data_IF_390744587584
#
_entry.id   IF_390744587584
#
_cell.length_a   1.000
_cell.length_b   1.000
_cell.length_c   1.000
_cell.angle_alpha   90.00
_cell.angle_beta   90.00
_cell.angle_gamma   90.00
#
_symmetry.space_group_name_H-M   'P 1'
#
loop_
_entity.id
_entity.type
_entity.pdbx_description
1 polymer ?
#
# COMPACT_ATOMS: atom_id res chain seq x y z
N UNK A 1 14.60 11.61 -6.15
CA UNK A 1 14.23 10.57 -5.24
C UNK A 1 13.01 9.82 -5.77
N UNK A 2 13.10 8.45 -5.91
CA UNK A 2 12.21 7.85 -6.35
C UNK A 2 11.28 7.26 -5.50
N UNK A 3 10.15 7.36 -6.08
CA UNK A 3 8.79 7.08 -4.52
C UNK A 3 8.03 6.02 -5.64
N UNK A 4 7.57 4.30 -5.31
CA UNK A 4 7.23 3.85 -6.37
C UNK A 4 5.75 3.47 -5.26
N UNK A 5 4.40 3.52 -5.98
CA UNK A 5 3.08 2.94 -5.22
C UNK A 5 2.82 1.94 -6.16
N UNK A 6 2.27 0.57 -5.65
CA UNK A 6 1.93 -0.84 -5.91
C UNK A 6 0.14 -0.28 -5.70
N UNK A 7 -0.59 0.39 -6.69
CA UNK A 7 -1.80 0.68 -6.89
C UNK A 7 -3.12 0.05 -7.18
N UNK A 8 -3.62 0.61 -6.20
CA UNK A 8 -5.07 0.06 -7.15
C UNK A 8 -6.24 0.68 -7.30
N UNK A 9 -6.98 1.45 -8.54
CA UNK A 9 -7.61 2.81 -8.48
C UNK A 9 -8.67 2.67 -8.51
N UNK A 10 -9.41 1.33 -7.95
CA UNK A 10 -10.63 0.99 -7.49
C UNK A 10 -10.55 1.18 -5.71
N UNK A 11 -9.54 1.18 -5.30
CA UNK A 11 -9.45 0.86 -3.56
C UNK A 11 -9.50 2.65 -3.66
N UNK A 12 -10.16 3.24 -2.79
CA UNK A 12 -10.54 4.74 -1.90
C UNK A 12 -9.04 5.04 -0.75
N UNK A 13 -8.70 4.35 -0.11
CA UNK A 13 -7.25 4.11 0.63
C UNK A 13 -6.12 3.75 -0.43
N UNK A 14 -6.05 3.63 -1.34
CA UNK A 14 -5.22 3.69 -2.28
C UNK A 14 -4.92 5.03 -3.26
N UNK A 15 -6.07 5.37 -3.55
CA UNK A 15 -6.27 6.73 -4.24
C UNK A 15 -5.98 7.75 -3.27
N UNK A 16 -6.50 7.75 -2.06
CA UNK A 16 -5.87 8.95 -1.11
C UNK A 16 -4.48 8.56 -0.86
N UNK A 17 -3.85 7.79 -0.86
CA UNK A 17 -2.35 7.62 -0.22
C UNK A 17 -1.63 8.20 -1.98
N UNK A 18 -2.04 7.79 -3.20
CA UNK A 18 -1.24 8.68 -4.20
C UNK A 18 -1.90 9.91 -3.96
N UNK A 19 -2.67 10.21 -3.46
CA UNK A 19 -3.05 12.31 -3.75
C UNK A 19 -2.29 12.32 -2.94
N UNK A 20 -2.07 12.38 -1.40
CA UNK A 20 -1.05 12.40 -0.46
C UNK A 20 0.43 12.71 -0.82
N UNK A 21 0.86 11.42 -1.55
CA UNK A 21 2.27 11.77 -2.49
C UNK A 21 2.70 12.95 -3.32
N UNK A 22 1.14 12.92 -3.92
CA UNK A 22 1.37 14.58 -4.67
C UNK A 22 1.24 15.57 -4.32
N UNK A 23 0.32 15.90 -3.01
CA UNK A 23 0.57 16.73 -2.31
C UNK A 23 1.67 17.03 -1.86
N UNK A 24 2.78 16.28 -1.55
CA UNK A 24 4.38 16.56 -0.77
C UNK A 24 4.75 16.93 -1.96
N UNK A 25 4.49 17.65 -3.68
CA UNK A 25 5.20 17.63 -4.58
C UNK A 25 6.04 16.69 -5.40
N UNK A 26 5.53 15.52 -5.43
CA UNK A 26 6.00 14.25 -5.72
C UNK A 26 5.83 13.42 -6.85
N UNK A 27 5.68 13.14 -7.87
CA UNK A 27 5.19 12.41 -9.11
C UNK A 27 5.66 10.74 -8.92
N UNK A 28 4.75 10.25 -7.65
CA UNK A 28 5.37 8.61 -7.85
C UNK A 28 5.57 7.91 -9.28
N UNK A 29 6.24 6.39 -9.36
CA UNK A 29 6.06 6.03 -10.33
C UNK A 29 4.52 4.78 -9.81
N UNK A 30 3.63 4.50 -10.51
CA UNK A 30 2.59 3.91 -10.43
C UNK A 30 2.71 2.62 -10.74
N UNK A 31 2.56 1.63 -9.96
CA UNK A 31 2.26 0.12 -10.37
C UNK A 31 1.10 -0.29 -10.73
N UNK A 32 0.43 -0.71 -11.78
CA UNK A 32 -0.88 -0.84 -11.47
C UNK A 32 -0.62 -2.80 -11.00
N UNK A 33 -0.20 -3.13 -9.54
CA UNK A 33 -0.26 -4.65 -9.33
C UNK A 33 -1.56 -5.24 -9.87
N UNK A 34 -2.39 -5.72 -10.25
CA UNK A 34 -3.46 -6.15 -10.62
C UNK A 34 -3.24 -6.36 -12.58
N UNK A 35 -2.81 -5.43 -13.09
CA UNK A 35 -2.33 -6.04 -14.36
C UNK A 35 -0.80 -6.19 -14.44
N UNK A 36 -0.05 -5.65 -13.51
CA UNK A 36 1.91 -6.24 -13.29
C UNK A 36 2.40 -6.27 -12.13
N UNK A 37 2.25 -7.38 -11.63
CA UNK A 37 2.01 -8.32 -10.55
C UNK A 37 3.78 -7.89 -10.17
N UNK A 38 3.71 -7.92 -8.97
CA UNK A 38 5.50 -8.12 -9.03
C UNK A 38 5.93 -9.27 -8.86
N UNK A 39 6.88 -9.88 -8.89
CA UNK A 39 7.80 -11.14 -9.22
C UNK A 39 7.97 -11.66 -7.58
N UNK A 40 8.22 -12.65 -7.04
CA UNK A 40 8.14 -13.61 -6.42
C UNK A 40 9.50 -12.80 -5.60
N UNK A 41 10.41 -12.60 -6.24
CA UNK A 41 11.68 -11.85 -5.12
C UNK A 41 11.26 -10.24 -4.82
N UNK A 42 10.51 -9.75 -6.20
CA UNK A 42 10.08 -8.36 -5.27
C UNK A 42 9.19 -8.44 -4.45
N UNK A 43 7.97 -9.09 -4.22
CA UNK A 43 7.47 -9.42 -3.57
C UNK A 43 7.80 -9.74 -2.13
N UNK A 44 8.92 -10.61 -1.72
CA UNK A 44 9.74 -10.99 -1.01
C UNK A 44 10.00 -9.65 -0.54
N UNK A 45 11.34 -9.07 -1.13
CA UNK A 45 11.73 -7.90 -1.04
C UNK A 45 11.02 -6.78 -0.19
N UNK A 46 9.70 -6.48 -0.99
CA UNK A 46 9.26 -5.79 -0.38
C UNK A 46 8.22 -5.73 1.61
N UNK A 47 7.61 -7.48 1.50
CA UNK A 47 7.67 -7.46 2.85
C UNK A 47 8.70 -7.46 3.72
N UNK A 48 9.63 -8.31 3.46
CA UNK A 48 10.93 -7.89 4.79
C UNK A 48 11.06 -6.83 4.64
N UNK A 49 10.85 -5.38 3.75
CA UNK A 49 11.10 -4.07 3.70
C UNK A 49 10.46 -3.51 4.64
N UNK A 50 8.67 -3.95 4.86
CA UNK A 50 7.93 -3.38 5.23
C UNK A 50 7.75 -4.10 6.94
N UNK A 51 8.47 -5.02 7.01
CA UNK A 51 8.69 -5.45 8.69
C UNK A 51 7.72 -6.05 9.19
N UNK A 52 7.21 -6.76 8.09
CA UNK A 52 5.27 -7.03 8.73
C UNK A 52 5.27 -8.77 8.24
N UNK A 53 4.62 -9.33 8.87
CA UNK A 53 4.15 -10.85 8.60
C UNK A 53 3.60 -11.22 7.26
N UNK A 54 4.25 -12.23 6.24
CA UNK A 54 3.50 -12.05 5.27
C UNK A 54 1.89 -12.11 5.34
N UNK A 55 1.34 -12.80 6.25
CA UNK A 55 -0.46 -12.58 6.42
C UNK A 55 -0.94 -11.38 6.54
N UNK A 56 -0.12 -10.22 7.51
CA UNK A 56 -0.46 -8.71 7.80
C UNK A 56 -0.81 -8.54 6.00
N UNK A 57 0.01 -9.09 4.51
CA UNK A 57 -0.48 -8.30 3.62
C UNK A 57 -1.39 -8.94 2.54
N UNK A 58 -2.19 -9.85 3.46
CA UNK A 58 -3.51 -11.10 3.01
C UNK A 58 -4.46 -10.55 2.87
N UNK A 59 -5.38 -9.84 1.81
CA UNK A 59 -6.50 -9.10 1.33
C UNK A 59 -7.32 -10.18 2.21
N UNK A 60 -8.05 -9.90 3.05
CA UNK A 60 -9.35 -11.05 3.67
C UNK A 60 -10.55 -10.71 2.51
N UNK A 61 -11.00 -9.71 2.71
CA UNK A 61 -12.36 -9.51 1.64
C UNK A 61 -12.63 -9.50 0.15
N UNK A 62 -11.76 -10.99 -0.27
CA UNK A 62 -12.08 -11.18 -1.83
C UNK A 62 -12.06 -12.52 -1.55
N UNK A 63 -12.56 -12.68 -2.80
CA UNK A 63 -13.05 -14.17 -3.42
C UNK A 63 -11.99 -15.06 -2.95
N UNK A 64 -11.15 -15.28 -3.54
CA UNK A 64 -10.10 -16.21 -3.56
C UNK A 64 -9.89 -16.48 -2.26
N UNK A 65 -9.58 -15.18 -1.27
CA UNK A 65 -8.89 -15.99 0.14
C UNK A 65 -9.89 -16.71 0.81
N UNK A 66 -11.73 -16.91 0.62
CA UNK A 66 -12.90 -17.42 1.01
C UNK A 66 -12.17 -18.85 -0.19
N UNK A 67 -12.17 -18.79 -1.02
CA UNK A 67 -12.71 -20.15 -1.86
C UNK A 67 -10.96 -21.14 -1.29
N UNK A 68 -9.98 -20.38 -0.98
CA UNK A 68 -8.69 -20.89 -1.15
C UNK A 68 -8.52 -21.36 0.53
N UNK A 69 -9.67 -20.62 1.39
CA UNK A 69 -9.56 -21.71 2.89
C UNK A 69 -8.49 -20.88 3.62
N UNK A 70 -8.10 -19.66 3.03
CA UNK A 70 -7.05 -18.88 3.33
C UNK A 70 -6.71 -18.30 4.83
N UNK A 71 -8.14 -18.52 5.52
CA UNK A 71 -8.63 -17.86 7.25
C UNK A 71 -7.72 -19.10 8.07
N UNK A 72 -7.27 -20.39 7.32
CA UNK A 72 -6.76 -21.52 8.33
C UNK A 72 -4.81 -21.08 8.57
N UNK A 73 -4.75 -21.55 9.29
CA UNK A 73 -3.59 -21.42 9.59
C UNK A 73 -2.29 -22.05 9.47
N UNK A 74 -2.73 -23.13 8.58
CA UNK A 74 -2.28 -24.32 7.97
C UNK A 74 -1.10 -23.84 7.05
N UNK A 75 -1.00 -22.91 6.41
CA UNK A 75 -0.23 -22.24 5.18
C UNK A 75 0.90 -21.80 5.74
N UNK A 76 2.32 -22.14 5.04
CA UNK A 76 3.64 -21.65 5.10
C UNK A 76 3.43 -20.10 4.32
N UNK A 77 4.23 -19.17 4.62
CA UNK A 77 4.67 -18.19 4.45
C UNK A 77 4.87 -17.79 2.38
N UNK A 78 5.51 -19.14 2.41
CA UNK A 78 5.33 -19.05 0.73
C UNK A 78 4.79 -19.64 0.15
N UNK A 79 3.74 -21.00 0.86
CA UNK A 79 2.37 -21.13 0.02
C UNK A 79 1.66 -19.59 0.19
N UNK A 80 1.49 -18.73 0.87
CA UNK A 80 0.51 -17.48 0.93
C UNK A 80 1.21 -16.46 -0.24
N UNK A 81 2.55 -16.58 -0.40
CA UNK A 81 3.33 -15.95 -1.51
C UNK A 81 2.68 -16.11 -2.73
N UNK A 82 2.82 -17.47 -2.86
CA UNK A 82 2.40 -17.77 -4.00
C UNK A 82 0.92 -17.58 -4.53
N UNK A 83 0.19 -18.12 -3.38
CA UNK A 83 -1.33 -17.34 -3.56
C UNK A 83 -1.19 -16.15 -4.68
N UNK A 84 -0.85 -15.28 -3.20
CA UNK A 84 -0.56 -13.80 -4.10
C UNK A 84 -0.22 -13.51 -5.09
N UNK A 85 0.86 -14.37 -5.83
CA UNK A 85 1.22 -14.15 -7.13
C UNK A 85 0.09 -14.91 -8.38
N UNK A 86 -0.24 -15.77 -8.45
CA UNK A 86 -1.71 -16.45 -8.61
C UNK A 86 -2.92 -15.33 -8.69
N UNK A 87 -3.28 -14.79 -8.11
CA UNK A 87 -4.55 -14.02 -7.63
C UNK A 87 -3.65 -12.72 -6.97
N UNK A 88 -3.48 -11.62 -7.49
CA UNK A 88 -2.43 -10.73 -7.19
C UNK A 88 -3.97 -9.68 -6.16
N UNK A 89 -5.29 -9.91 -6.62
CA UNK A 89 -6.13 -9.27 -5.62
C UNK A 89 -6.13 -9.62 -4.28
N UNK A 90 -5.40 -10.71 -3.99
CA UNK A 90 -5.14 -11.01 -2.95
C UNK A 90 -3.81 -10.07 -1.82
N UNK A 91 -2.96 -9.19 -2.94
CA UNK A 91 -2.13 -8.28 -2.26
C UNK A 91 -2.67 -7.06 -1.81
N UNK A 92 -2.61 -7.09 -0.10
CA UNK A 92 -3.00 -5.79 0.38
C UNK A 92 -2.25 -4.28 -0.19
N UNK A 93 -3.31 -3.31 -0.25
CA UNK A 93 -2.75 -2.60 -0.57
C UNK A 93 -3.02 -1.11 -0.02
N UNK A 94 -1.99 0.32 -0.31
CA UNK A 94 -1.13 0.06 -1.29
C UNK A 94 0.30 -0.03 -0.56
N UNK A 95 1.35 -0.41 -1.62
CA UNK A 95 2.34 -0.41 -0.92
C UNK A 95 3.32 0.47 -1.67
N UNK A 96 3.86 1.33 -0.62
CA UNK A 96 4.53 2.19 -0.58
C UNK A 96 6.09 2.16 -0.91
N UNK A 97 6.78 2.32 -1.41
CA UNK A 97 8.01 2.52 -1.62
C UNK A 97 8.94 4.07 -1.49
N UNK A 98 9.83 4.29 -0.85
CA UNK A 98 10.71 5.84 -0.90
C UNK A 98 11.60 5.58 -0.46
N UNK A 99 12.72 6.59 -0.57
CA UNK A 99 14.04 6.42 0.14
C UNK A 99 14.27 6.38 1.64
N UNK A 100 12.97 6.53 2.41
CA UNK A 100 12.90 6.46 3.92
C UNK A 100 12.50 5.36 4.33
N UNK A 101 11.80 4.26 3.82
CA UNK A 101 11.28 2.80 3.66
C UNK A 101 10.21 2.71 3.13
N UNK A 102 8.97 1.52 3.16
CA UNK A 102 8.35 0.84 2.69
C UNK A 102 7.12 0.00 3.71
N UNK A 103 6.26 1.12 3.51
CA UNK A 103 4.69 0.42 4.06
C UNK A 103 3.41 0.61 3.21
N UNK A 104 2.94 -0.38 4.15
CA UNK A 104 1.74 -1.06 3.78
C UNK A 104 0.74 0.20 4.26
N UNK A 105 0.01 1.03 3.35
CA UNK A 105 -0.16 2.87 3.64
C UNK A 105 -1.91 2.02 3.98
N UNK A 106 -2.17 1.66 5.54
CA UNK A 106 -3.42 1.69 5.64
C UNK A 106 -3.32 1.59 7.08
N UNK A 107 -4.00 2.85 7.26
CA UNK A 107 -4.75 4.20 6.27
C UNK A 107 -3.96 4.96 5.76
N UNK A 108 -4.30 5.72 4.62
CA UNK A 108 -3.29 6.27 3.87
C UNK A 108 -2.46 7.04 4.31
N UNK A 109 -3.01 7.88 5.64
CA UNK A 109 -1.55 8.72 5.83
C UNK A 109 -0.11 8.03 6.57
N UNK A 110 -0.52 6.84 6.60
CA UNK A 110 0.92 6.10 7.19
C UNK A 110 1.94 6.37 6.15
N UNK A 111 1.74 6.89 4.75
CA UNK A 111 2.66 7.29 4.25
C UNK A 111 3.65 8.07 4.71
N UNK A 112 2.73 9.66 5.28
CA UNK A 112 3.37 10.39 5.87
C UNK A 112 4.68 9.73 6.77
N UNK A 113 4.83 8.84 7.11
CA UNK A 113 5.86 8.37 7.71
C UNK A 113 6.94 8.09 6.83
N UNK A 114 6.91 8.09 5.90
CA UNK A 114 7.87 7.87 4.64
C UNK A 114 8.38 8.86 3.43
N UNK A 115 7.53 9.72 3.51
CA UNK A 115 7.64 10.85 2.48
C UNK A 115 8.75 11.74 2.81
N UNK A 116 9.61 11.81 1.93
CA UNK A 116 10.88 12.52 2.24
C UNK A 116 10.25 13.94 2.18
N UNK A 117 9.47 14.41 1.26
CA UNK A 117 9.31 16.20 1.77
C UNK A 117 7.96 16.40 2.96
N UNK A 118 7.40 17.76 3.06
CA UNK A 118 6.42 17.92 3.77
C UNK A 118 5.53 17.88 2.81
N UNK A 119 4.26 17.98 3.49
CA UNK A 119 3.06 18.34 2.37
C UNK A 119 2.68 19.77 2.10
N UNK A 120 2.05 20.49 1.10
CA UNK A 120 2.37 21.86 0.27
C UNK A 120 1.29 22.21 0.28
N UNK A 121 0.00 21.67 0.96
CA UNK A 121 -1.20 22.63 1.25
C UNK A 121 -2.24 21.68 2.14
N UNK A 122 -3.50 21.77 2.28
CA UNK A 122 -4.08 21.39 3.18
C UNK A 122 -4.66 19.75 2.35
N UNK A 123 -4.83 18.93 2.76
CA UNK A 123 -5.51 17.63 2.30
C UNK A 123 -6.46 17.52 3.02
N UNK A 124 -7.30 16.76 2.29
CA UNK A 124 -9.23 15.59 2.72
C UNK A 124 -8.83 14.50 1.75
N UNK A 125 -9.77 13.33 2.17
CA UNK A 125 -9.90 12.17 1.75
C UNK A 125 -10.66 12.12 0.99
N UNK A 126 -11.04 11.46 0.22
CA UNK A 126 -12.39 11.87 -0.49
C UNK A 126 -13.31 11.48 0.17
N UNK A 127 -13.61 10.67 1.36
CA UNK A 127 -14.68 10.54 2.33
C UNK A 127 -15.24 12.00 3.35
N UNK A 128 -14.22 13.08 3.31
CA UNK A 128 -14.29 14.09 3.66
C UNK A 128 -13.28 14.68 5.10
N UNK A 129 -12.51 13.35 5.32
CA UNK A 129 -12.06 13.37 6.53
C UNK A 129 -10.41 14.25 6.42
N UNK A 130 -10.14 15.27 7.20
CA UNK A 130 -9.27 16.05 7.16
C UNK A 130 -7.83 14.90 7.54
N UNK A 131 -7.13 15.23 6.90
CA UNK A 131 -5.53 14.93 7.01
C UNK A 131 -4.64 15.76 7.56
N UNK A 132 -4.24 16.97 6.44
CA UNK A 132 -3.03 17.88 6.51
C UNK A 132 -3.69 19.63 6.71
N UNK A 133 -3.49 19.89 7.12
CA UNK A 133 -4.16 21.35 7.57
C UNK A 133 -3.57 22.53 6.34
N UNK A 134 -4.00 23.86 6.88
CA UNK A 134 -3.51 25.04 5.71
C UNK A 134 -1.98 24.93 6.16
N UNK A 135 -1.20 24.66 7.19
CA UNK A 135 -0.22 24.71 7.71
C UNK A 135 0.84 23.90 6.98
N UNK A 136 0.15 22.38 6.57
CA UNK A 136 0.96 21.70 6.08
C UNK A 136 1.31 20.41 7.19
N UNK A 137 0.41 20.80 7.98
CA UNK A 137 0.63 19.91 9.78
C UNK A 137 -0.67 18.86 9.50
N UNK A 138 -0.10 17.72 10.50
CA UNK A 138 -1.05 16.49 10.17
C UNK A 138 -1.92 17.18 11.66
N UNK A 139 -3.22 16.63 10.67
CA UNK A 139 -4.36 17.41 11.74
C UNK A 139 -5.06 16.07 12.87
N UNK A 140 -4.71 16.40 13.91
CA UNK A 140 -4.78 15.61 15.39
C UNK A 140 -6.48 15.27 15.79
#
# INVERSE_FOLDING_TARGET
MSITIYHNPDCGTSRNTLALIRNSGAEPTIIYYLETPPSRDELRQLIAAMAIPVRALLRQNVEPYDALCLAEDRFTDDQLIDFMLQHPILINRPIVVTPRGTRLCRPSEVVLEILPAPQKGAFVKEDGERVIDRAGQRVK
#
